data_IF_400359114952
#
_entry.id   IF_400359114952
#
_cell.length_a   1.000
_cell.length_b   1.000
_cell.length_c   1.000
_cell.angle_alpha   90.00
_cell.angle_beta   90.00
_cell.angle_gamma   90.00
#
_symmetry.space_group_name_H-M   'P 1'
#
loop_
_entity.id
_entity.type
_entity.pdbx_description
1 polymer ?
#
# COMPACT_ATOMS: atom_id res chain seq x y z
N UNK A 1 4.54 -16.86 -13.39
CA UNK A 1 4.27 -16.99 -11.53
C UNK A 1 2.98 -16.38 -11.99
N UNK A 2 1.75 -16.73 -11.80
CA UNK A 2 0.46 -15.89 -12.09
C UNK A 2 0.31 -15.27 -11.06
N UNK A 3 -0.24 -13.86 -11.24
CA UNK A 3 -0.29 -12.87 -10.46
C UNK A 3 -2.24 -12.91 -9.81
N UNK A 4 -1.69 -13.85 -8.44
CA UNK A 4 -2.77 -13.73 -7.39
C UNK A 4 -3.65 -12.78 -7.34
N UNK A 5 -4.68 -12.37 -7.40
CA UNK A 5 -5.61 -11.27 -7.02
C UNK A 5 -6.41 -11.28 -5.66
N UNK A 6 -4.97 -10.88 -4.74
CA UNK A 6 -5.89 -10.91 -3.62
C UNK A 6 -6.52 -9.28 -3.51
N UNK A 7 -6.21 -8.67 -4.20
CA UNK A 7 -7.08 -7.24 -3.53
C UNK A 7 -7.57 -6.24 -4.94
N UNK A 8 -7.41 -5.02 -4.82
CA UNK A 8 -7.90 -3.72 -5.92
C UNK A 8 -6.49 -3.61 -6.03
N UNK A 9 -6.18 -3.45 -7.72
CA UNK A 9 -4.48 -3.04 -7.88
C UNK A 9 -5.13 -1.93 -8.89
N UNK A 10 -4.32 -0.91 -9.46
CA UNK A 10 -4.14 0.39 -9.81
C UNK A 10 -3.20 0.26 -10.49
N UNK A 11 -2.46 0.57 -11.38
CA UNK A 11 -1.42 0.91 -12.00
C UNK A 11 -1.33 2.40 -12.47
N UNK A 12 0.12 2.90 -12.75
CA UNK A 12 0.64 4.21 -12.89
C UNK A 12 1.98 4.51 -13.12
N UNK A 13 1.60 5.56 -14.55
CA UNK A 13 3.00 5.46 -14.91
C UNK A 13 3.74 7.34 -14.11
N UNK A 14 3.09 7.46 -13.14
CA UNK A 14 4.28 8.50 -12.00
C UNK A 14 5.21 7.73 -11.61
N UNK A 15 6.24 8.46 -11.56
CA UNK A 15 7.24 8.09 -10.34
C UNK A 15 7.22 7.68 -9.04
N UNK A 16 7.70 6.72 -8.42
CA UNK A 16 7.48 6.11 -7.25
C UNK A 16 7.28 6.95 -6.67
N UNK A 17 7.82 8.21 -5.85
CA UNK A 17 7.57 9.27 -4.97
C UNK A 17 6.40 10.11 -5.52
N UNK A 18 5.88 10.55 -6.74
CA UNK A 18 4.78 10.88 -7.14
C UNK A 18 3.58 10.33 -6.57
N UNK A 19 3.89 8.98 -6.89
CA UNK A 19 2.93 7.88 -6.91
C UNK A 19 2.41 7.98 -5.50
N UNK A 20 3.90 7.64 -3.99
CA UNK A 20 3.30 7.53 -3.07
C UNK A 20 2.64 8.92 -2.57
N UNK A 21 3.54 9.73 -2.65
CA UNK A 21 3.16 10.89 -1.96
C UNK A 21 1.42 11.64 -2.88
N UNK A 22 1.02 10.99 -4.09
CA UNK A 22 -0.41 11.25 -4.35
C UNK A 22 -1.83 10.38 -3.84
N UNK A 23 -1.13 9.33 -3.06
CA UNK A 23 -1.56 8.24 -2.87
C UNK A 23 -2.22 8.70 -1.26
N UNK A 24 -0.80 9.20 -0.49
CA UNK A 24 -1.16 9.58 0.69
C UNK A 24 -1.75 10.87 0.55
N UNK A 25 -2.02 11.90 -0.34
CA UNK A 25 -3.01 12.53 -0.16
C UNK A 25 -4.69 12.50 -0.50
N UNK A 26 -4.34 11.73 -1.45
CA UNK A 26 -5.64 11.10 -1.80
C UNK A 26 -6.69 9.85 -0.46
N UNK A 27 -5.85 9.29 0.32
CA UNK A 27 -5.92 8.38 1.59
C UNK A 27 -6.95 9.85 2.93
N UNK A 28 -5.69 10.60 2.66
CA UNK A 28 -6.39 11.60 3.77
C UNK A 28 -7.32 12.51 2.77
N UNK A 29 -7.51 13.08 1.47
CA UNK A 29 -8.74 13.62 1.15
C UNK A 29 -10.25 12.84 1.19
N UNK A 30 -10.29 11.19 1.60
CA UNK A 30 -11.04 10.46 2.14
C UNK A 30 -11.45 10.51 3.44
N UNK A 31 -10.60 11.17 4.23
CA UNK A 31 -10.72 10.78 5.27
C UNK A 31 -9.74 9.65 5.84
N UNK A 32 -8.88 8.88 5.85
CA UNK A 32 -8.14 8.06 5.71
C UNK A 32 -6.88 8.71 6.30
N UNK A 33 -6.51 8.27 7.53
CA UNK A 33 -5.35 9.00 8.31
C UNK A 33 -4.42 7.56 8.10
N UNK A 34 -2.75 8.10 7.99
CA UNK A 34 -1.96 7.50 7.51
C UNK A 34 -0.94 7.03 9.12
N UNK A 35 -1.15 5.50 9.55
CA UNK A 35 -0.34 4.86 10.56
C UNK A 35 0.17 4.27 11.00
N UNK A 36 0.89 3.98 9.72
CA UNK A 36 2.05 2.97 9.73
C UNK A 36 2.13 3.55 8.54
N UNK A 37 3.92 3.04 8.02
CA UNK A 37 4.81 3.26 6.64
C UNK A 37 5.78 2.11 7.36
N UNK A 38 6.04 1.58 6.01
CA UNK A 38 6.98 0.36 6.23
C UNK A 38 8.03 0.33 4.76
N UNK A 39 9.04 0.83 4.68
CA UNK A 39 9.78 0.61 3.71
C UNK A 39 10.56 -0.75 3.48
N UNK A 40 9.67 -1.86 2.88
CA UNK A 40 9.94 -3.12 2.93
C UNK A 40 11.77 -2.83 2.38
N UNK A 41 12.34 -2.02 1.19
CA UNK A 41 13.59 -2.34 0.84
C UNK A 41 14.76 -2.06 1.95
N UNK A 42 14.16 -1.31 2.61
CA UNK A 42 15.28 -0.80 4.34
C UNK A 42 15.11 -1.94 4.78
N UNK A 43 14.24 -2.02 5.34
CA UNK A 43 13.59 -3.35 6.35
C UNK A 43 14.79 -4.48 5.31
N UNK A 44 14.54 -5.40 4.15
CA UNK A 44 15.05 -6.26 3.72
C UNK A 44 16.76 -5.81 3.26
N UNK A 45 17.22 -4.99 3.45
CA UNK A 45 18.40 -4.38 3.21
C UNK A 45 19.10 -4.30 4.81
N UNK A 46 18.63 -3.72 5.54
CA UNK A 46 19.01 -3.76 7.02
C UNK A 46 18.85 -5.48 7.64
N UNK A 47 17.75 -6.25 7.36
CA UNK A 47 17.65 -7.67 8.09
C UNK A 47 18.35 -8.64 7.15
N UNK A 48 18.65 -8.85 5.94
CA UNK A 48 18.60 -9.48 5.05
C UNK A 48 20.51 -9.44 4.24
N UNK A 49 20.21 -8.16 4.52
CA UNK A 49 21.70 -7.41 3.60
C UNK A 49 21.00 -7.92 2.20
N UNK A 50 20.03 -7.84 1.71
CA UNK A 50 19.36 -7.99 0.31
C UNK A 50 19.12 -7.01 -0.60
N UNK A 51 19.39 -6.22 -1.78
CA UNK A 51 18.82 -5.36 -2.38
C UNK A 51 17.65 -5.88 -2.72
N UNK A 52 16.76 -5.05 -2.77
CA UNK A 52 15.25 -4.80 -2.79
C UNK A 52 14.59 -3.87 -3.85
N UNK A 53 13.51 -3.81 -4.64
CA UNK A 53 12.73 -2.91 -5.35
C UNK A 53 11.93 -2.06 -4.63
N UNK A 54 11.93 -0.67 -4.80
CA UNK A 54 11.17 -0.22 -3.95
C UNK A 54 9.72 -0.71 -3.61
N UNK A 55 9.62 -0.67 -2.47
CA UNK A 55 8.22 -1.01 -1.81
C UNK A 55 8.21 -0.81 -0.79
N UNK A 56 7.24 0.13 -0.44
CA UNK A 56 5.98 0.32 0.88
C UNK A 56 5.05 -0.02 0.82
N UNK A 57 4.65 -0.02 2.32
CA UNK A 57 3.70 -0.87 2.89
C UNK A 57 2.92 0.49 3.74
N UNK A 58 2.05 0.89 3.95
CA UNK A 58 1.12 1.96 4.15
C UNK A 58 0.02 1.30 4.90
N UNK A 59 -0.44 1.73 6.51
CA UNK A 59 -1.44 0.98 6.82
C UNK A 59 -2.05 2.39 6.73
N UNK A 60 -3.07 2.63 6.45
CA UNK A 60 -4.52 3.62 6.53
C UNK A 60 -5.73 3.78 6.84
N UNK A 61 -6.36 4.46 8.09
CA UNK A 61 -7.29 3.78 8.75
C UNK A 61 -8.09 5.26 9.05
N UNK A 62 -9.67 5.17 8.66
CA UNK A 62 -10.68 6.16 8.82
C UNK A 62 -11.20 5.41 10.20
N UNK A 63 -10.60 6.38 11.53
CA UNK A 63 -11.21 5.66 12.63
C UNK A 63 -12.76 5.74 12.75
N UNK A 64 -13.64 6.47 12.19
CA UNK A 64 -15.40 6.36 11.99
C UNK A 64 -15.75 5.08 11.64
N UNK A 65 -15.07 4.56 10.58
CA UNK A 65 -15.04 2.91 9.63
C UNK A 65 -14.60 2.08 10.66
N UNK A 66 -13.00 1.70 11.09
CA UNK A 66 -12.82 1.29 12.17
C UNK A 66 -13.20 0.86 13.33
N UNK A 67 -14.12 2.44 14.15
CA UNK A 67 -14.78 1.94 15.32
C UNK A 67 -16.20 0.94 14.78
N UNK A 68 -16.70 1.41 14.15
CA UNK A 68 -18.18 0.41 13.57
C UNK A 68 -17.58 -1.16 13.31
N UNK A 69 -16.37 -1.24 12.64
CA UNK A 69 -16.42 -2.94 12.36
C UNK A 69 -15.94 -3.52 13.63
N UNK A 70 -15.50 -2.90 14.56
CA UNK A 70 -14.85 -3.40 16.14
C UNK A 70 -16.07 -3.59 17.10
N UNK A 71 -17.16 -2.48 16.74
CA UNK A 71 -18.08 -2.65 17.39
C UNK A 71 -19.19 -3.87 17.57
N UNK A 72 -18.81 -4.57 15.66
CA UNK A 72 -19.59 -5.55 14.86
C UNK A 72 -18.89 -6.95 14.94
N UNK A 73 -17.53 -6.78 15.27
CA UNK A 73 -16.52 -8.09 15.40
C UNK A 73 -15.01 -7.35 15.84
N UNK A 74 -15.20 -7.93 17.48
CA UNK A 74 -13.44 -7.71 18.15
C UNK A 74 -12.18 -8.06 17.32
N UNK A 75 -12.61 -9.04 16.67
CA UNK A 75 -11.08 -10.30 15.97
C UNK A 75 -11.02 -9.40 14.99
N UNK A 76 -11.95 -8.54 14.06
CA UNK A 76 -11.70 -7.75 12.92
C UNK A 76 -10.31 -7.04 12.97
N UNK A 77 -9.88 -6.23 14.55
CA UNK A 77 -8.33 -5.66 14.69
C UNK A 77 -7.13 -6.56 13.88
N UNK A 78 -7.52 -7.76 13.38
CA UNK A 78 -6.52 -8.95 12.78
C UNK A 78 -6.16 -8.36 11.19
N UNK A 79 -7.52 -7.39 10.79
CA UNK A 79 -7.24 -7.44 9.76
C UNK A 79 -7.11 -5.42 9.40
N UNK A 80 -7.06 -4.88 10.32
CA UNK A 80 -6.53 -3.49 10.32
C UNK A 80 -5.25 -3.05 10.94
N UNK A 81 -4.73 -2.56 10.54
CA UNK A 81 -5.63 -1.50 9.61
C UNK A 81 -5.16 -1.11 8.09
N UNK A 82 -6.18 -0.69 6.87
CA UNK A 82 -6.17 -0.98 5.55
C UNK A 82 -4.80 -1.03 4.69
N UNK A 83 -4.19 -2.37 4.90
CA UNK A 83 -2.88 -2.41 3.95
C UNK A 83 -3.46 -1.20 2.60
N UNK A 84 -2.33 -0.61 2.48
CA UNK A 84 -2.16 0.00 0.63
C UNK A 84 -0.91 0.07 0.56
N UNK A 85 -0.78 -1.15 -0.88
CA UNK A 85 1.30 -1.69 -1.23
C UNK A 85 1.35 -0.39 -2.46
N UNK A 86 2.45 0.23 -2.37
CA UNK A 86 3.12 0.99 -3.57
C UNK A 86 4.52 -0.03 -3.89
N UNK A 87 4.44 -0.49 -5.24
CA UNK A 87 5.85 -0.78 -5.52
C UNK A 87 6.06 -0.82 -7.15
N UNK A 88 7.39 -0.33 -7.41
CA UNK A 88 7.52 -0.38 -8.55
C UNK A 88 7.44 -1.55 -9.51
N UNK A 89 7.06 -1.93 -10.81
CA UNK A 89 6.62 -2.73 -11.34
C UNK A 89 7.72 -3.09 -12.33
N UNK A 90 8.64 -4.12 -11.96
CA UNK A 90 10.32 -4.41 -12.08
C UNK A 90 9.42 -4.99 -13.88
N UNK A 91 8.47 -5.43 -14.99
CA UNK A 91 7.98 -6.45 -15.40
C UNK A 91 7.41 -5.58 -16.47
N UNK A 92 7.64 -4.85 -16.76
CA UNK A 92 7.19 -3.86 -18.21
C UNK A 92 8.21 -3.01 -18.72
N UNK A 93 8.28 -3.13 -19.72
CA UNK A 93 8.09 -2.13 -21.27
C UNK A 93 7.46 -0.99 -20.37
N UNK A 94 7.84 0.44 -20.59
CA UNK A 94 7.13 1.50 -20.36
C UNK A 94 6.10 1.38 -21.39
N UNK A 95 5.77 0.84 -22.62
CA UNK A 95 4.29 1.08 -23.39
C UNK A 95 3.38 0.32 -23.64
N UNK A 96 2.88 -0.14 -22.54
CA UNK A 96 1.34 -0.75 -22.31
C UNK A 96 0.76 0.17 -21.25
N UNK A 97 -0.04 1.12 -21.81
CA UNK A 97 -1.24 1.74 -20.88
C UNK A 97 -2.64 1.05 -21.10
N UNK A 98 -3.29 0.32 -19.36
CA UNK A 98 -4.36 -0.30 -19.55
C UNK A 98 -5.34 0.90 -19.09
N UNK A 99 -6.42 0.56 -19.45
CA UNK A 99 -7.62 1.70 -19.10
C UNK A 99 -7.82 1.70 -17.74
#
# INVERSE_FOLDING_TARGET
MEAKKYGIFVKTDRPYAEALEGIKAALTAEGFGVLTEIDVRETMKQKLGQDFRHYEIIGACNPPLAHQALQTELDIGLLLPCNVVVYEDARLPTSTPRP
#
